data_IF_433511360178
#
_entry.id   IF_433511360178
#
_cell.length_a   1.000
_cell.length_b   1.000
_cell.length_c   1.000
_cell.angle_alpha   90.00
_cell.angle_beta   90.00
_cell.angle_gamma   90.00
#
_symmetry.space_group_name_H-M   'P 1'
#
loop_
_entity.id
_entity.type
_entity.pdbx_description
1 polymer ?
#
# COMPACT_ATOMS: atom_id res chain seq x y z
N UNK A 1 8.89 -16.17 -19.96
CA UNK A 1 10.00 -14.30 -19.91
C UNK A 1 9.12 -13.81 -21.16
N UNK A 2 7.97 -12.56 -21.13
CA UNK A 2 7.21 -12.00 -21.85
C UNK A 2 7.89 -11.04 -23.02
N UNK A 3 9.08 -10.46 -22.10
CA UNK A 3 9.99 -9.16 -23.05
C UNK A 3 10.68 -10.14 -24.38
N UNK A 4 11.10 -11.30 -23.91
CA UNK A 4 11.57 -12.10 -25.09
C UNK A 4 10.89 -12.64 -25.92
N UNK A 5 9.52 -12.75 -25.77
CA UNK A 5 8.73 -13.66 -26.61
C UNK A 5 8.05 -12.28 -27.77
N UNK A 6 7.98 -11.21 -26.73
CA UNK A 6 7.37 -9.57 -27.65
C UNK A 6 8.48 -9.55 -28.69
N UNK A 7 9.92 -9.78 -28.12
CA UNK A 7 10.82 -9.05 -29.04
C UNK A 7 11.16 -10.12 -30.44
N UNK A 8 10.35 -11.47 -30.02
CA UNK A 8 10.46 -12.20 -31.34
C UNK A 8 9.36 -11.62 -32.05
N UNK A 9 7.80 -11.64 -31.64
CA UNK A 9 6.87 -11.51 -32.26
C UNK A 9 7.17 -9.85 -33.15
N UNK A 10 7.63 -9.06 -32.45
CA UNK A 10 8.16 -7.48 -33.03
C UNK A 10 9.11 -7.65 -34.33
N UNK A 11 10.10 -8.56 -33.53
CA UNK A 11 11.23 -8.51 -34.64
C UNK A 11 10.69 -9.24 -36.31
N UNK A 12 10.04 -10.44 -36.02
CA UNK A 12 9.14 -11.56 -37.23
C UNK A 12 7.99 -10.09 -38.14
N UNK A 13 7.26 -9.21 -37.31
CA UNK A 13 6.59 -8.39 -37.54
C UNK A 13 7.05 -7.77 -38.59
N UNK A 14 8.05 -6.60 -38.15
CA UNK A 14 8.71 -5.55 -38.56
C UNK A 14 9.20 -6.07 -39.99
N UNK A 15 10.07 -7.39 -39.88
CA UNK A 15 11.15 -8.14 -41.31
C UNK A 15 9.57 -8.23 -42.04
N UNK A 16 8.87 -8.76 -42.10
CA UNK A 16 7.70 -9.14 -43.08
C UNK A 16 6.81 -7.99 -43.41
N UNK A 17 7.38 -6.40 -42.97
CA UNK A 17 6.88 -5.30 -43.03
C UNK A 17 8.27 -4.77 -43.96
N UNK A 18 9.36 -5.33 -43.93
CA UNK A 18 10.71 -4.71 -44.28
C UNK A 18 10.71 -3.57 -43.95
N UNK A 19 11.19 -3.13 -42.52
CA UNK A 19 11.34 -2.27 -42.09
C UNK A 19 12.98 -2.24 -41.55
N UNK A 20 13.93 -1.37 -41.52
CA UNK A 20 15.00 -1.32 -41.54
C UNK A 20 15.46 -2.08 -40.42
N UNK A 21 16.79 -2.37 -40.28
CA UNK A 21 17.26 -3.34 -39.25
C UNK A 21 18.10 -2.39 -37.89
N UNK A 22 17.84 -1.47 -38.53
CA UNK A 22 18.01 -0.33 -37.33
C UNK A 22 17.01 -0.08 -36.37
N UNK A 23 16.10 0.12 -37.12
CA UNK A 23 15.03 0.14 -36.61
C UNK A 23 14.31 -0.80 -35.83
N UNK A 24 14.25 -1.94 -36.03
CA UNK A 24 13.92 -3.37 -35.80
C UNK A 24 15.26 -3.69 -34.25
N UNK A 25 16.63 -3.14 -34.49
CA UNK A 25 17.07 -3.49 -33.20
C UNK A 25 16.63 -2.24 -32.12
N UNK A 26 16.42 -1.60 -32.25
CA UNK A 26 15.77 0.03 -31.15
C UNK A 26 14.78 -0.84 -30.83
N UNK A 27 13.72 -0.90 -31.49
CA UNK A 27 12.47 -1.47 -30.94
C UNK A 27 12.40 -2.65 -30.18
N UNK A 28 13.50 -3.52 -30.13
CA UNK A 28 13.93 -4.76 -29.32
C UNK A 28 14.43 -4.06 -28.07
N UNK A 29 15.14 -3.48 -28.08
CA UNK A 29 15.91 -2.19 -27.03
C UNK A 29 14.79 -1.70 -26.39
N UNK A 30 13.97 -1.11 -26.59
CA UNK A 30 12.71 -0.58 -25.60
C UNK A 30 11.84 -1.38 -25.82
N UNK A 31 11.80 -2.88 -25.98
CA UNK A 31 11.19 -3.79 -25.22
C UNK A 31 12.03 -4.37 -24.18
N UNK A 32 13.53 -4.57 -24.22
CA UNK A 32 14.40 -4.77 -23.28
C UNK A 32 13.96 -3.68 -21.93
N UNK A 33 13.94 -2.63 -22.18
CA UNK A 33 14.10 -1.48 -21.38
C UNK A 33 12.65 -1.78 -20.45
N UNK A 34 11.95 -2.42 -20.86
CA UNK A 34 10.81 -2.59 -19.66
C UNK A 34 10.83 -3.93 -18.71
N UNK A 35 11.84 -4.60 -18.46
CA UNK A 35 12.19 -4.86 -17.60
C UNK A 35 12.41 -4.74 -16.50
N UNK A 36 11.85 -5.32 -15.31
CA UNK A 36 11.76 -4.76 -14.27
C UNK A 36 13.79 -3.99 -13.80
N UNK A 37 14.47 -4.81 -13.74
CA UNK A 37 15.83 -4.84 -13.26
C UNK A 37 17.07 -4.38 -14.30
N UNK A 38 16.15 -3.71 -15.80
CA UNK A 38 16.85 -3.23 -16.83
C UNK A 38 17.26 -1.78 -16.19
N UNK A 39 18.31 -0.74 -16.61
CA UNK A 39 18.74 0.54 -16.94
C UNK A 39 18.87 0.84 -18.27
N UNK A 40 17.46 1.70 -18.71
CA UNK A 40 17.91 2.23 -20.15
C UNK A 40 18.69 3.61 -20.31
N UNK A 41 19.26 3.29 -20.91
CA UNK A 41 20.01 3.68 -21.82
C UNK A 41 20.07 5.41 -22.37
N UNK A 42 18.82 5.24 -23.83
CA UNK A 42 18.82 5.86 -24.17
C UNK A 42 17.16 6.46 -23.95
N UNK A 43 17.24 7.57 -24.73
CA UNK A 43 15.38 8.82 -24.53
C UNK A 43 14.51 7.61 -24.91
N UNK A 44 14.52 7.13 -26.04
CA UNK A 44 13.27 6.33 -26.50
C UNK A 44 12.96 4.81 -24.97
N UNK A 45 14.10 4.40 -24.75
CA UNK A 45 14.35 3.09 -23.87
C UNK A 45 13.72 4.10 -22.37
N UNK A 46 13.97 5.62 -21.86
CA UNK A 46 13.51 5.77 -21.01
C UNK A 46 12.10 6.22 -20.87
N UNK A 47 11.73 6.56 -22.06
CA UNK A 47 9.98 7.01 -22.47
C UNK A 47 9.52 5.57 -22.42
N UNK A 48 10.05 4.84 -22.87
CA UNK A 48 8.92 3.64 -22.95
C UNK A 48 8.33 2.82 -21.18
N UNK A 49 9.81 2.67 -20.44
CA UNK A 49 9.82 2.09 -19.43
C UNK A 49 9.20 3.57 -18.19
N UNK A 50 9.22 4.40 -18.63
CA UNK A 50 8.14 5.19 -17.74
C UNK A 50 6.56 5.36 -17.97
N UNK A 51 6.46 5.14 -19.46
CA UNK A 51 5.28 5.00 -19.87
C UNK A 51 4.56 3.31 -19.63
N UNK A 52 5.23 2.42 -19.18
CA UNK A 52 5.12 0.94 -19.00
C UNK A 52 4.47 1.09 -17.08
N UNK A 53 5.71 1.92 -16.77
CA UNK A 53 5.02 2.15 -14.95
C UNK A 53 4.21 3.62 -14.89
N UNK A 54 3.48 3.57 -15.49
CA UNK A 54 2.73 5.16 -15.39
C UNK A 54 1.66 4.78 -14.47
N UNK A 55 0.93 3.45 -14.37
CA UNK A 55 0.10 2.90 -13.34
C UNK A 55 0.39 3.15 -11.69
N UNK A 56 1.73 2.82 -11.10
CA UNK A 56 2.29 3.12 -10.52
C UNK A 56 1.75 4.58 -9.80
N UNK A 57 1.95 5.51 -10.39
CA UNK A 57 1.09 6.88 -10.33
C UNK A 57 -0.60 7.29 -10.36
N UNK A 58 -1.02 6.24 -10.67
CA UNK A 58 -2.34 6.21 -10.95
C UNK A 58 -3.34 6.42 -9.78
N UNK A 59 -4.55 7.00 -9.51
CA UNK A 59 -6.03 6.91 -8.50
C UNK A 59 -6.42 5.98 -8.52
N UNK A 60 -6.07 5.10 -9.26
CA UNK A 60 -6.54 3.36 -8.95
C UNK A 60 -5.79 2.46 -8.31
N UNK A 61 -4.59 3.30 -8.57
CA UNK A 61 -3.18 1.97 -8.30
C UNK A 61 -3.66 1.18 -7.29
N UNK A 62 -4.10 1.15 -5.78
CA UNK A 62 -4.54 0.20 -4.96
C UNK A 62 -5.63 -0.61 -5.49
N UNK A 63 -6.52 -0.54 -6.16
CA UNK A 63 -7.48 -1.05 -7.27
C UNK A 63 -6.76 -2.32 -7.75
N UNK A 64 -5.88 -1.73 -8.83
CA UNK A 64 -5.00 -2.19 -9.62
C UNK A 64 -4.18 -3.21 -9.43
N UNK A 65 -3.34 -2.45 -8.52
CA UNK A 65 -2.34 -4.21 -7.50
C UNK A 65 -2.97 -5.18 -6.56
N UNK A 66 -3.94 -4.56 -6.42
CA UNK A 66 -5.27 -5.76 -5.67
C UNK A 66 -5.65 -6.76 -7.09
N UNK A 67 -6.04 -6.16 -7.85
CA UNK A 67 -6.09 -7.57 -9.09
C UNK A 67 -5.12 -7.76 -9.34
N UNK A 68 -3.93 -7.00 -9.74
CA UNK A 68 -2.82 -7.88 -10.16
C UNK A 68 -2.14 -9.49 -8.62
N UNK A 69 -2.40 -8.96 -7.50
CA UNK A 69 -2.49 -10.22 -6.57
C UNK A 69 -3.16 -11.03 -6.75
N UNK A 70 -4.30 -10.85 -7.42
CA UNK A 70 -5.24 -11.73 -7.66
C UNK A 70 -5.17 -12.87 -9.04
N UNK A 71 -4.92 -12.45 -9.73
CA UNK A 71 -4.42 -12.41 -10.99
C UNK A 71 -3.14 -13.49 -10.78
N UNK A 72 -1.84 -13.31 -10.11
CA UNK A 72 -0.77 -13.99 -9.21
C UNK A 72 -1.34 -14.87 -8.63
N UNK A 73 -2.04 -15.42 -7.79
CA UNK A 73 -3.05 -16.19 -7.44
C UNK A 73 -3.53 -16.99 -8.46
N UNK A 74 -4.39 -16.90 -8.78
CA UNK A 74 -5.48 -17.15 -10.31
C UNK A 74 -4.20 -18.29 -11.01
N UNK A 75 -3.35 -17.46 -11.26
CA UNK A 75 -2.00 -18.01 -12.36
C UNK A 75 -1.24 -18.31 -11.70
N UNK A 76 -1.12 -19.36 -10.63
CA UNK A 76 -0.28 -20.12 -9.21
C UNK A 76 0.97 -19.40 -9.20
N UNK A 77 1.91 -18.34 -10.24
CA UNK A 77 2.61 -17.39 -10.38
C UNK A 77 3.15 -17.67 -8.65
N UNK A 78 2.27 -17.03 -7.73
CA UNK A 78 2.54 -16.54 -6.32
C UNK A 78 1.30 -16.31 -5.38
N UNK A 79 1.28 -16.89 -4.15
CA UNK A 79 0.13 -16.20 -3.38
C UNK A 79 0.62 -15.42 -2.43
N UNK A 80 0.59 -14.63 -2.15
CA UNK A 80 0.70 -13.49 -1.28
C UNK A 80 -0.27 -13.33 -0.89
N UNK A 81 -0.11 -13.26 0.35
CA UNK A 81 -1.01 -12.52 1.97
C UNK A 81 -1.43 -10.80 1.83
N UNK A 82 -2.45 -10.55 1.98
CA UNK A 82 -2.50 -8.75 1.65
C UNK A 82 -1.72 -8.41 2.41
N UNK A 83 -1.26 -8.69 3.52
CA UNK A 83 -0.07 -8.13 4.63
C UNK A 83 1.33 -7.27 3.62
N UNK A 84 1.86 -9.19 2.93
CA UNK A 84 3.24 -9.04 2.05
C UNK A 84 2.74 -7.95 1.14
N UNK A 85 1.35 -8.31 0.27
CA UNK A 85 1.63 -7.48 -0.79
C UNK A 85 1.66 -6.20 -0.26
N UNK A 86 1.07 -5.21 0.48
CA UNK A 86 0.98 -4.25 1.01
C UNK A 86 2.61 -3.79 0.96
N UNK A 87 3.56 -4.97 1.90
CA UNK A 87 5.08 -4.75 1.82
C UNK A 87 5.55 -4.68 0.61
N UNK A 88 5.26 -5.72 -0.37
CA UNK A 88 5.77 -5.61 -1.40
C UNK A 88 6.00 -4.37 -2.13
N UNK A 89 4.60 -3.82 -2.57
CA UNK A 89 4.41 -2.71 -3.13
C UNK A 89 5.14 -1.66 -2.55
N UNK A 90 5.17 -1.52 -1.46
CA UNK A 90 6.22 -0.33 -0.22
C UNK A 90 7.48 -0.37 -0.66
N UNK A 91 8.29 -1.48 -1.48
CA UNK A 91 9.27 -1.87 -1.46
C UNK A 91 9.27 -1.70 -3.41
N UNK A 92 8.64 -1.73 -3.66
CA UNK A 92 8.16 -1.55 -5.49
C UNK A 92 8.51 0.22 -5.25
N UNK A 93 7.55 0.87 -4.53
CA UNK A 93 7.71 1.95 -4.99
C UNK A 93 8.28 3.05 -4.56
N UNK A 94 8.96 2.83 -3.40
CA UNK A 94 10.09 2.98 -2.74
C UNK A 94 12.12 2.64 -3.12
N UNK A 95 11.98 1.87 -3.69
CA UNK A 95 13.47 1.50 -3.71
C UNK A 95 13.89 0.61 -5.02
N UNK A 96 12.94 -0.04 -5.63
CA UNK A 96 12.77 -0.61 -7.01
C UNK A 96 12.63 -0.20 -8.44
N UNK A 97 11.60 0.80 -7.84
CA UNK A 97 11.40 1.96 -9.57
C UNK A 97 11.57 3.15 -9.36
N UNK A 98 11.60 4.14 -10.38
CA UNK A 98 12.34 4.81 -10.45
C UNK A 98 11.63 5.61 -11.63
N UNK A 99 11.19 6.68 -11.85
CA UNK A 99 11.15 7.59 -13.28
C UNK A 99 12.29 8.41 -13.73
N UNK A 100 12.30 7.86 -14.88
CA UNK A 100 13.50 8.39 -15.68
C UNK A 100 13.70 9.80 -16.53
N UNK A 101 12.29 10.22 -16.97
CA UNK A 101 12.49 11.33 -17.84
C UNK A 101 12.08 12.27 -16.89
N UNK A 102 12.27 13.60 -17.63
CA UNK A 102 12.23 14.78 -16.54
C UNK A 102 10.38 15.29 -16.44
N UNK A 103 9.63 14.88 -17.52
CA UNK A 103 8.48 14.53 -17.64
C UNK A 103 7.23 13.56 -16.60
N UNK A 104 7.81 12.45 -16.38
CA UNK A 104 7.70 11.60 -15.52
C UNK A 104 7.93 11.50 -14.39
N UNK A 105 8.51 12.26 -14.01
CA UNK A 105 10.01 12.77 -12.64
C UNK A 105 8.76 14.14 -12.30
N UNK A 106 8.46 15.16 -13.53
CA UNK A 106 7.25 16.14 -12.56
C UNK A 106 5.95 16.08 -12.35
N UNK A 107 5.27 14.73 -13.57
CA UNK A 107 3.98 14.37 -13.52
C UNK A 107 3.57 13.61 -13.20
N UNK A 108 4.68 12.39 -12.75
CA UNK A 108 3.98 11.27 -11.88
C UNK A 108 4.69 10.89 -10.58
N UNK A 109 5.55 11.46 -10.43
CA UNK A 109 6.21 10.96 -8.93
C UNK A 109 5.86 11.55 -7.95
N UNK A 110 4.98 12.78 -7.88
CA UNK A 110 4.38 12.90 -6.97
C UNK A 110 3.44 12.25 -6.46
N UNK A 111 2.68 12.43 -7.28
CA UNK A 111 1.57 10.56 -7.12
C UNK A 111 1.94 9.30 -6.70
N UNK A 112 3.05 9.03 -7.24
CA UNK A 112 3.40 7.86 -6.45
C UNK A 112 4.02 7.71 -5.43
N UNK A 113 4.61 9.30 -5.20
CA UNK A 113 4.67 9.35 -3.33
C UNK A 113 3.64 9.27 -2.60
N UNK A 114 2.66 9.86 -3.29
CA UNK A 114 1.26 10.07 -2.28
C UNK A 114 1.17 8.56 -2.02
N UNK A 115 0.49 7.36 -3.32
CA UNK A 115 0.23 6.30 -3.07
C UNK A 115 1.14 5.38 -2.11
N UNK A 116 2.29 5.88 -1.93
CA UNK A 116 3.76 5.07 -0.97
C UNK A 116 2.96 5.12 0.55
N UNK A 117 2.51 7.17 0.21
CA UNK A 117 2.59 7.58 1.94
C UNK A 117 1.13 6.66 2.28
N UNK A 118 0.09 6.39 1.18
CA UNK A 118 -1.03 5.67 1.79
C UNK A 118 -0.89 4.32 2.28
N UNK A 119 -0.02 3.68 1.65
CA UNK A 119 0.26 2.36 1.93
C UNK A 119 1.48 1.97 3.04
N UNK A 120 2.30 3.26 3.31
CA UNK A 120 2.81 3.51 4.50
C UNK A 120 1.97 3.07 5.76
N UNK A 121 0.94 4.15 5.50
CA UNK A 121 -0.29 4.43 6.92
C UNK A 121 -1.24 3.28 6.73
N UNK A 122 -1.55 2.62 5.76
CA UNK A 122 -2.33 1.46 6.06
C UNK A 122 -1.18 0.59 6.64
N UNK A 123 0.04 0.41 6.51
CA UNK A 123 0.79 -0.59 7.38
C UNK A 123 0.70 -0.44 8.63
N UNK A 124 1.18 0.88 9.28
CA UNK A 124 0.81 1.31 10.23
C UNK A 124 -0.70 1.12 10.90
N UNK A 125 -1.37 1.37 10.49
CA UNK A 125 -3.04 1.29 10.98
C UNK A 125 -3.06 -0.48 11.91
N UNK A 126 -2.44 -1.23 10.29
CA UNK A 126 -2.52 -2.84 10.55
C UNK A 126 -1.77 -3.15 11.68
N UNK A 127 -0.21 -2.84 11.90
CA UNK A 127 0.70 -2.90 12.67
C UNK A 127 0.17 -2.44 14.56
N UNK A 128 -0.43 -0.96 14.45
CA UNK A 128 -1.38 -0.99 15.66
C UNK A 128 -2.25 -1.89 15.88
N UNK A 129 -3.22 -2.54 14.87
CA UNK A 129 -3.97 -3.38 15.00
C UNK A 129 -3.76 -4.25 16.15
N UNK A 130 -2.24 -4.92 15.43
CA UNK A 130 -2.03 -6.30 15.61
C UNK A 130 -1.71 -6.23 16.88
N UNK A 131 -0.90 -5.31 16.85
CA UNK A 131 -0.15 -4.92 18.45
C UNK A 131 -1.36 -4.74 19.89
N UNK A 132 -2.55 -4.09 19.58
CA UNK A 132 -3.27 -4.00 20.32
C UNK A 132 -4.05 -5.05 20.50
N UNK A 133 -4.23 -6.16 19.54
CA UNK A 133 -5.01 -7.65 19.65
C UNK A 133 -4.32 -8.84 20.89
N UNK A 134 -2.44 -8.62 20.55
CA UNK A 134 -1.50 -9.32 21.23
C UNK A 134 -2.00 -8.66 22.66
N UNK A 135 -1.82 -7.30 22.84
CA UNK A 135 -1.77 -7.05 24.27
C UNK A 135 -3.48 -7.07 24.96
N UNK A 136 -4.27 -7.17 24.22
CA UNK A 136 -5.60 -7.95 24.84
C UNK A 136 -5.75 -9.87 24.86
N UNK A 137 -5.08 -10.03 23.71
CA UNK A 137 -4.59 -11.75 23.52
C UNK A 137 -3.79 -11.83 25.53
N UNK A 138 -2.80 -11.07 25.77
CA UNK A 138 -1.86 -11.57 27.20
C UNK A 138 -2.33 -10.76 28.53
N UNK A 139 -3.61 -9.70 28.18
CA UNK A 139 -4.53 -9.41 29.03
C UNK A 139 -5.07 -10.65 29.46
N UNK A 140 -5.76 -11.06 28.33
CA UNK A 140 -6.84 -12.20 28.73
C UNK A 140 -6.34 -13.76 29.40
N UNK A 141 -5.31 -13.79 28.63
CA UNK A 141 -4.10 -14.84 29.27
C UNK A 141 -3.72 -14.09 30.52
N UNK A 142 -3.14 -13.14 31.04
CA UNK A 142 -3.20 -13.15 32.63
C UNK A 142 -4.01 -13.04 33.14
N UNK A 143 -5.71 -12.36 33.33
CA UNK A 143 -6.19 -13.08 33.75
C UNK A 143 -7.47 -14.40 33.67
N UNK A 144 -6.63 -15.07 32.98
CA UNK A 144 -7.21 -16.81 33.07
C UNK A 144 -6.61 -17.55 34.04
N UNK A 145 -5.34 -17.00 34.58
CA UNK A 145 -4.60 -17.72 35.12
C UNK A 145 -4.53 -17.17 37.15
N UNK A 146 -5.28 -15.73 37.31
CA UNK A 146 -4.81 -14.59 38.42
C UNK A 146 -6.48 -15.34 38.84
N UNK A 147 -6.43 -15.45 40.17
CA UNK A 147 -7.41 -16.25 41.29
C UNK A 147 -9.07 -15.15 41.36
N UNK A 148 -10.02 -15.80 41.11
CA UNK A 148 -11.16 -15.09 40.65
C UNK A 148 -11.36 -13.56 41.75
N UNK A 149 -11.33 -13.70 42.64
CA UNK A 149 -11.32 -12.86 43.73
C UNK A 149 -10.17 -11.44 43.26
N UNK A 150 -9.59 -11.52 42.31
CA UNK A 150 -8.68 -10.64 42.23
C UNK A 150 -9.30 -9.37 40.77
N UNK A 151 -9.80 -10.88 39.74
CA UNK A 151 -10.38 -10.35 38.41
C UNK A 151 -11.92 -9.60 38.91
N UNK A 152 -12.45 -9.98 39.90
CA UNK A 152 -13.70 -9.12 40.91
C UNK A 152 -12.82 -7.98 41.53
N UNK A 153 -12.13 -7.81 41.63
CA UNK A 153 -11.49 -6.54 42.20
C UNK A 153 -11.23 -5.45 41.45
N UNK A 154 -10.34 -6.07 40.28
CA UNK A 154 -10.25 -5.18 38.99
C UNK A 154 -11.53 -5.11 38.26
N UNK A 155 -12.24 -5.79 38.18
CA UNK A 155 -14.11 -5.29 37.58
C UNK A 155 -14.26 -4.31 37.86
N UNK A 156 -14.45 -4.62 39.36
CA UNK A 156 -15.20 -3.43 40.22
C UNK A 156 -14.29 -1.55 40.11
N UNK A 157 -13.21 -2.15 40.37
CA UNK A 157 -12.32 -1.20 40.26
C UNK A 157 -12.46 0.10 39.31
N UNK A 158 -12.78 -1.06 37.95
CA UNK A 158 -12.92 -0.70 36.20
C UNK A 158 -14.17 0.50 36.24
N UNK A 159 -14.92 -0.62 36.76
CA UNK A 159 -16.48 -0.07 36.82
C UNK A 159 -16.71 0.95 37.18
N UNK A 160 -16.14 0.73 38.65
CA UNK A 160 -16.64 1.96 39.70
C UNK A 160 -15.64 3.00 39.32
N UNK A 161 -14.70 3.33 38.44
CA UNK A 161 -13.95 4.25 37.53
C UNK A 161 -15.29 4.98 36.45
N UNK A 162 -15.66 4.58 35.77
CA UNK A 162 -16.15 4.54 34.86
C UNK A 162 -17.09 5.30 35.04
N UNK A 163 -18.32 4.88 36.59
CA UNK A 163 -19.26 5.26 36.83
C UNK A 163 -18.62 6.96 36.95
N UNK A 164 -17.77 7.11 38.11
CA UNK A 164 -17.06 8.60 38.14
C UNK A 164 -16.71 9.07 37.41
N UNK A 165 -16.62 8.75 36.29
CA UNK A 165 -16.21 9.32 35.25
C UNK A 165 -17.42 10.04 34.17
N UNK A 166 -18.35 8.82 34.31
CA UNK A 166 -19.78 9.85 33.37
C UNK A 166 -20.49 10.39 34.48
N UNK A 167 -20.46 10.32 35.71
CA UNK A 167 -21.27 11.47 36.88
C UNK A 167 -20.76 12.94 36.84
N UNK A 168 -19.12 12.69 36.31
CA UNK A 168 -18.37 14.07 35.89
C UNK A 168 -18.32 14.35 34.87
N UNK A 169 -18.98 13.82 33.77
CA UNK A 169 -19.75 14.30 32.85
C UNK A 169 -20.85 14.76 32.44
N UNK A 170 -22.32 14.42 33.25
CA UNK A 170 -23.07 14.64 33.55
C UNK A 170 -23.25 15.81 34.55
N UNK A 171 -22.79 15.63 35.30
CA UNK A 171 -21.69 16.97 36.23
C UNK A 171 -22.35 18.06 35.16
N UNK A 172 -20.49 17.80 34.54
CA UNK A 172 -20.25 19.26 33.77
C UNK A 172 -21.14 19.79 32.99
N UNK A 173 -21.98 18.65 31.80
CA UNK A 173 -23.18 18.88 31.27
C UNK A 173 -24.32 19.65 31.70
N UNK A 174 -24.35 19.39 32.60
CA UNK A 174 -25.90 20.03 33.98
C UNK A 174 -25.39 21.46 33.68
N UNK A 175 -24.15 21.38 34.31
CA UNK A 175 -23.36 22.97 34.76
C UNK A 175 -23.69 23.95 33.42
N UNK A 176 -23.20 23.18 32.37
CA UNK A 176 -23.22 24.32 31.28
C UNK A 176 -24.50 24.32 30.77
N UNK A 177 -25.24 23.91 30.84
CA UNK A 177 -26.82 23.81 30.44
C UNK A 177 -27.33 25.12 31.55
N UNK A 178 -27.17 24.92 33.04
CA UNK A 178 -27.59 26.03 33.66
C UNK A 178 -26.86 27.22 33.53
N UNK A 179 -25.46 27.00 32.91
CA UNK A 179 -25.31 28.30 33.13
C UNK A 179 -25.70 29.12 31.94
N UNK A 180 -25.92 28.70 30.56
CA UNK A 180 -26.84 29.05 30.04
C UNK A 180 -27.79 29.44 29.74
N UNK A 181 -28.74 28.70 30.61
CA UNK A 181 -30.30 29.14 30.33
C UNK A 181 -29.88 30.82 31.96
N UNK A 182 -29.06 30.46 32.31
CA UNK A 182 -28.97 32.04 33.59
C UNK A 182 -28.33 33.32 32.48
N UNK A 183 -28.38 32.92 31.07
CA UNK A 183 -27.66 34.39 30.38
C UNK A 183 -29.00 34.18 29.94
N UNK A 184 -29.72 33.84 29.66
CA UNK A 184 -30.86 34.37 28.89
C UNK A 184 -32.25 34.78 29.77
#
# INVERSE_FOLDING_TARGET
>A
DHETSSQKYAENFLNNHKEDKSFIKEVKSCIEATRVKSEPENLPEKLIKDADSSHLASNDFETTSELLRQEWKLMEIKDYDPEEWVTVNIQMLSSIHQFYTGYAKENWQPKKQENLSELLNKKKKQEKKIEKEKQKAKYKADFKNDNPERSIQTLFRTTLRNHINLSEIADSKANILLSVNAII
#
